data_IF_981677895378
#
_entry.id   IF_981677895378
#
_cell.length_a   1.000
_cell.length_b   1.000
_cell.length_c   1.000
_cell.angle_alpha   90.00
_cell.angle_beta   90.00
_cell.angle_gamma   90.00
#
_symmetry.space_group_name_H-M   'P 1'
#
loop_
_entity.id
_entity.type
_entity.pdbx_description
1 polymer ?
#
# COMPACT_ATOMS: atom_id res chain seq x y z
N UNK A 1 7.97 3.30 13.35
CA UNK A 1 9.86 4.19 13.80
C UNK A 1 9.37 5.04 12.75
N UNK A 2 9.58 6.07 13.17
CA UNK A 2 9.15 7.31 12.42
C UNK A 2 10.85 7.44 11.44
N UNK A 3 10.94 8.17 10.44
CA UNK A 3 12.05 8.00 9.66
C UNK A 3 13.26 7.15 9.34
N UNK A 4 11.90 5.89 9.55
CA UNK A 4 12.58 4.71 8.43
C UNK A 4 12.11 4.50 7.24
N UNK A 5 11.42 4.99 6.38
CA UNK A 5 11.11 4.95 5.02
C UNK A 5 11.75 4.89 3.96
N UNK A 6 11.85 4.04 3.41
CA UNK A 6 13.07 3.70 2.17
C UNK A 6 12.11 3.48 0.65
N UNK A 7 11.68 2.59 0.45
CA UNK A 7 11.32 2.30 -0.98
C UNK A 7 10.10 1.58 -1.03
N UNK A 8 9.39 1.63 0.56
CA UNK A 8 7.88 0.78 -0.10
C UNK A 8 7.45 1.94 -0.05
N UNK A 9 5.96 1.77 -0.43
CA UNK A 9 4.33 2.39 -0.35
C UNK A 9 3.20 1.17 -0.27
N UNK A 10 2.41 2.35 -0.07
CA UNK A 10 0.95 1.28 -0.05
C UNK A 10 -0.18 2.51 -1.04
N UNK A 11 -1.09 1.88 -1.45
CA UNK A 11 -2.46 2.53 -1.87
C UNK A 11 -3.78 2.53 -0.79
N UNK A 12 -4.11 3.51 -0.39
CA UNK A 12 -5.29 3.50 0.48
C UNK A 12 -6.71 3.20 -0.56
N UNK A 13 -6.90 2.05 -0.23
CA UNK A 13 -8.38 1.72 -0.98
C UNK A 13 -9.62 2.23 -0.33
N UNK A 14 -9.48 2.50 1.24
CA UNK A 14 -10.53 3.08 1.67
C UNK A 14 -10.17 4.44 2.55
N UNK A 15 -10.89 5.29 3.15
CA UNK A 15 -10.56 6.35 4.12
C UNK A 15 -10.10 5.95 5.49
N UNK A 16 -8.87 5.86 5.61
CA UNK A 16 -7.89 4.89 6.63
C UNK A 16 -7.31 6.02 7.71
N UNK A 17 -8.31 6.82 8.48
CA UNK A 17 -8.17 8.20 9.31
C UNK A 17 -7.46 7.72 10.44
N UNK A 18 -7.07 6.70 10.99
CA UNK A 18 -6.37 6.21 12.07
C UNK A 18 -4.77 5.96 11.28
N UNK A 19 -4.20 6.04 9.75
CA UNK A 19 -2.95 6.19 9.65
C UNK A 19 -2.21 8.02 9.71
N UNK A 20 -3.42 9.01 9.56
CA UNK A 20 -2.97 10.09 9.66
C UNK A 20 -2.19 10.20 10.94
N UNK A 21 -1.36 11.86 10.57
CA UNK A 21 -0.71 12.66 11.57
C UNK A 21 -1.82 13.49 12.67
N UNK A 22 -1.93 13.25 13.91
CA UNK A 22 -1.08 12.52 14.48
C UNK A 22 -1.42 10.92 14.64
N UNK A 23 -0.73 9.58 14.38
CA UNK A 23 -1.10 8.46 14.30
C UNK A 23 -1.13 7.84 15.71
N UNK A 24 -1.82 6.28 15.34
CA UNK A 24 -1.65 5.74 17.14
C UNK A 24 -0.18 5.58 17.45
N UNK A 25 0.81 5.39 16.39
CA UNK A 25 1.86 5.28 16.83
C UNK A 25 3.19 7.09 17.19
N UNK A 26 1.77 7.78 17.43
CA UNK A 26 2.37 9.70 17.22
C UNK A 26 2.92 10.17 16.12
N UNK A 27 3.24 9.42 15.15
CA UNK A 27 3.87 9.88 13.21
C UNK A 27 3.01 9.91 11.90
N UNK A 28 2.30 8.60 12.13
CA UNK A 28 1.09 8.34 11.37
C UNK A 28 1.97 7.91 10.05
N UNK A 29 1.46 8.07 8.57
CA UNK A 29 2.03 7.21 7.72
C UNK A 29 1.88 9.05 6.45
N UNK A 30 3.26 9.20 6.07
CA UNK A 30 3.17 10.51 5.13
C UNK A 30 2.40 10.19 3.30
N UNK A 31 1.38 10.83 3.55
CA UNK A 31 0.79 10.97 2.24
C UNK A 31 1.39 11.71 0.93
N UNK A 32 2.04 11.14 0.04
CA UNK A 32 2.78 12.09 -0.47
C UNK A 32 2.25 12.23 -2.57
N UNK A 33 0.89 12.12 -2.44
CA UNK A 33 0.67 11.56 -4.15
C UNK A 33 -1.00 11.06 -3.59
N UNK A 34 -1.35 10.65 -4.96
CA UNK A 34 -2.67 10.29 -5.08
C UNK A 34 -2.67 9.31 -6.62
N UNK A 35 -3.92 8.75 -6.64
CA UNK A 35 -3.89 8.02 -8.10
C UNK A 35 -5.16 8.95 -8.74
N UNK A 36 -5.22 9.52 -10.18
CA UNK A 36 -5.55 10.18 -10.71
C UNK A 36 -6.09 9.71 -11.69
N UNK A 37 -6.21 8.08 -12.11
CA UNK A 37 -6.46 7.25 -13.08
C UNK A 37 -6.09 5.97 -12.79
N UNK A 38 -6.96 4.63 -12.89
CA UNK A 38 -7.09 3.15 -12.71
C UNK A 38 -6.80 2.66 -11.35
N UNK A 39 -7.98 3.72 -10.95
CA UNK A 39 -8.41 3.35 -9.27
C UNK A 39 -9.18 1.66 -9.33
N UNK A 40 -9.90 1.24 -10.63
CA UNK A 40 -10.46 -0.05 -10.90
C UNK A 40 -9.03 -0.98 -11.18
N UNK A 41 -8.15 -1.07 -11.27
CA UNK A 41 -6.72 -1.59 -11.53
C UNK A 41 -6.23 -1.79 -9.88
N UNK A 42 -6.63 -0.80 -9.49
CA UNK A 42 -6.01 -0.75 -7.75
C UNK A 42 -7.21 -1.73 -6.80
N UNK A 43 -8.60 -1.77 -7.13
CA UNK A 43 -9.55 -2.31 -6.37
C UNK A 43 -9.10 -3.64 -6.78
N UNK A 44 -9.22 -3.94 -8.41
CA UNK A 44 -9.11 -5.24 -8.76
C UNK A 44 -7.43 -6.34 -7.59
N UNK A 45 -6.67 -5.41 -8.06
CA UNK A 45 -5.71 -5.80 -7.01
C UNK A 45 -5.65 -6.26 -6.08
N UNK A 46 -6.40 -5.12 -4.99
CA UNK A 46 -6.87 -5.39 -3.39
C UNK A 46 -7.92 -6.24 -3.27
N UNK A 47 -8.37 -7.44 -4.04
CA UNK A 47 -9.22 -8.01 -4.07
C UNK A 47 -8.57 -9.48 -4.51
N UNK A 48 -7.37 -9.47 -5.19
CA UNK A 48 -6.78 -11.25 -5.20
C UNK A 48 -6.63 -11.69 -4.24
N UNK A 49 -6.81 -13.13 -4.44
CA UNK A 49 -6.68 -14.18 -3.12
C UNK A 49 -4.91 -13.79 -2.76
N UNK A 50 -5.06 -14.22 -1.59
CA UNK A 50 -3.66 -14.08 -0.67
C UNK A 50 -3.17 -15.31 0.06
N UNK A 51 -2.52 -15.61 0.94
CA UNK A 51 -1.83 -16.90 1.51
C UNK A 51 -0.50 -15.78 2.39
N UNK A 52 -0.03 -16.81 2.94
CA UNK A 52 1.36 -16.86 3.57
C UNK A 52 2.75 -17.25 3.35
N UNK A 53 3.57 -16.63 3.11
CA UNK A 53 4.75 -16.82 2.25
C UNK A 53 5.96 -16.29 3.03
N UNK A 54 6.92 -17.19 3.12
CA UNK A 54 8.38 -16.91 3.90
C UNK A 54 8.55 -16.05 5.10
N UNK A 55 6.83 -16.07 5.78
CA UNK A 55 6.99 -15.26 7.39
C UNK A 55 6.05 -14.41 7.03
N UNK A 56 5.41 -13.95 5.88
CA UNK A 56 4.78 -12.81 5.79
C UNK A 56 3.09 -13.43 5.24
N UNK A 57 2.40 -12.24 5.47
CA UNK A 57 0.90 -12.85 5.74
C UNK A 57 0.51 -11.56 4.36
N UNK A 58 -1.06 -12.61 3.86
CA UNK A 58 -1.64 -10.98 2.55
C UNK A 58 -0.58 -11.53 1.42
N UNK A 59 0.47 -12.36 1.25
CA UNK A 59 1.16 -12.10 0.29
C UNK A 59 0.34 -12.46 -1.09
N UNK A 60 -0.40 -12.17 -1.98
CA UNK A 60 -0.53 -12.98 -3.85
C UNK A 60 -0.06 -14.03 -3.45
N UNK A 61 -1.52 -14.48 -4.11
CA UNK A 61 -1.24 -16.27 -4.91
C UNK A 61 -0.68 -16.24 -6.20
N UNK A 62 -1.20 -14.72 -6.80
CA UNK A 62 -0.22 -14.90 -8.02
C UNK A 62 0.51 -13.82 -8.08
N UNK A 63 1.37 -13.30 -8.27
CA UNK A 63 2.49 -12.14 -8.19
C UNK A 63 2.27 -11.20 -8.84
N UNK A 64 1.87 -9.68 -8.29
CA UNK A 64 1.56 -8.78 -9.19
C UNK A 64 2.92 -7.53 -9.12
N UNK A 65 2.82 -7.66 -10.35
CA UNK A 65 4.41 -6.89 -11.08
C UNK A 65 3.97 -5.78 -11.38
N UNK A 66 5.27 -4.86 -10.71
CA UNK A 66 5.14 -3.31 -11.45
C UNK A 66 5.99 -3.72 -12.33
N UNK A 67 5.80 -3.90 -13.72
CA UNK A 67 6.68 -4.26 -14.52
C UNK A 67 7.33 -2.90 -15.05
N UNK A 68 6.74 -1.63 -15.25
CA UNK A 68 7.63 -0.31 -15.72
C UNK A 68 7.12 1.40 -14.85
N UNK A 69 8.32 2.24 -14.51
CA UNK A 69 7.66 3.13 -14.03
C UNK A 69 8.92 3.92 -15.25
N UNK A 70 7.41 5.29 -15.52
CA UNK A 70 7.63 6.30 -16.42
C UNK A 70 7.34 7.89 -15.83
N UNK A 71 8.63 8.82 -16.38
CA UNK A 71 8.00 10.05 -15.48
C UNK A 71 7.33 10.89 -16.75
#
# INVERSE_FOLDING_TARGET
IPDSATSQFFINVNNNNFLDFPGQDGAGYCVFGKVIEGHDVVDKIAKVSTGSASGHQDVPSEVVIIEEVST
#
